data_IF_777796640556
#
_entry.id   IF_777796640556
#
_cell.length_a   1.000
_cell.length_b   1.000
_cell.length_c   1.000
_cell.angle_alpha   90.00
_cell.angle_beta   90.00
_cell.angle_gamma   90.00
#
_symmetry.space_group_name_H-M   'P 1'
#
loop_
_entity.id
_entity.type
_entity.pdbx_description
1 polymer ?
#
# COMPACT_ATOMS: atom_id res chain seq x y z
N UNK A 1 27.43 -32.83 -21.46
CA UNK A 1 27.33 -32.22 -19.96
C UNK A 1 26.72 -30.98 -19.86
N UNK A 2 26.08 -30.18 -20.20
CA UNK A 2 25.15 -29.16 -20.21
C UNK A 2 25.78 -28.43 -18.82
N UNK A 3 27.21 -27.71 -19.61
CA UNK A 3 27.20 -26.64 -18.37
C UNK A 3 26.50 -25.29 -17.91
N UNK A 4 25.34 -25.76 -17.13
CA UNK A 4 24.25 -24.67 -16.59
C UNK A 4 25.25 -23.13 -16.12
N UNK A 5 25.37 -22.26 -17.30
CA UNK A 5 25.70 -21.29 -16.78
C UNK A 5 25.19 -21.07 -15.07
N UNK A 6 26.29 -20.28 -14.41
CA UNK A 6 25.89 -20.11 -13.14
C UNK A 6 25.26 -18.51 -13.61
N UNK A 7 24.03 -18.72 -13.17
CA UNK A 7 23.14 -17.61 -12.73
C UNK A 7 23.72 -16.73 -12.56
N UNK A 8 23.26 -15.24 -12.71
CA UNK A 8 23.86 -14.03 -12.14
C UNK A 8 23.81 -14.30 -10.32
N UNK A 9 25.03 -13.76 -9.80
CA UNK A 9 24.92 -13.93 -8.43
C UNK A 9 24.43 -12.92 -7.79
N UNK A 10 23.31 -12.62 -7.29
CA UNK A 10 22.71 -11.64 -6.65
C UNK A 10 22.87 -11.39 -5.16
N UNK A 11 23.63 -10.25 -4.70
CA UNK A 11 23.86 -9.97 -3.34
C UNK A 11 22.49 -10.71 -2.60
N UNK A 12 22.79 -11.55 -1.86
CA UNK A 12 21.40 -11.88 -0.67
C UNK A 12 21.64 -10.80 -0.03
N UNK A 13 22.78 -9.91 0.72
CA UNK A 13 22.23 -8.93 1.50
C UNK A 13 21.54 -7.57 1.43
N UNK A 14 21.33 -7.17 0.10
CA UNK A 14 21.12 -6.21 -0.78
C UNK A 14 19.19 -6.65 -0.75
N UNK A 15 19.42 -7.68 -1.85
CA UNK A 15 17.87 -8.07 -1.64
C UNK A 15 16.78 -8.56 -0.61
N UNK A 16 17.64 -9.07 0.59
CA UNK A 16 16.94 -9.48 1.71
C UNK A 16 16.32 -7.99 2.13
N UNK A 17 16.96 -7.11 2.09
CA UNK A 17 16.51 -5.67 2.60
C UNK A 17 15.86 -5.09 2.02
N UNK A 18 16.04 -5.16 0.18
CA UNK A 18 14.57 -5.03 -0.45
C UNK A 18 12.99 -5.57 -0.18
N UNK A 19 13.53 -6.34 0.07
CA UNK A 19 12.62 -7.80 0.65
C UNK A 19 11.44 -7.05 1.73
N UNK A 20 12.43 -7.22 2.75
CA UNK A 20 11.31 -6.50 4.00
C UNK A 20 11.63 -4.98 4.35
N UNK A 21 12.26 -4.00 3.60
CA UNK A 21 11.55 -3.13 3.18
C UNK A 21 10.43 -2.85 2.99
N UNK A 22 10.04 -3.89 1.83
CA UNK A 22 8.59 -3.92 0.65
C UNK A 22 6.95 -4.59 1.73
N UNK A 23 7.95 -5.42 2.27
CA UNK A 23 6.89 -6.15 3.28
C UNK A 23 6.65 -5.10 4.43
N UNK A 24 7.25 -4.44 5.10
CA UNK A 24 7.10 -3.51 5.89
C UNK A 24 5.90 -2.14 5.79
N UNK A 25 5.84 -1.85 4.29
CA UNK A 25 5.81 -0.67 3.89
C UNK A 25 4.09 -1.39 3.55
N UNK A 26 3.63 -2.60 2.69
CA UNK A 26 2.39 -3.01 2.27
C UNK A 26 1.72 -3.23 3.87
N UNK A 27 2.96 -4.25 4.51
CA UNK A 27 2.09 -4.46 5.76
C UNK A 27 1.42 -3.53 6.50
N UNK A 28 2.00 -2.41 6.48
CA UNK A 28 1.64 -0.83 7.78
C UNK A 28 0.24 -0.87 6.29
N UNK A 29 0.95 0.19 4.88
CA UNK A 29 -0.54 -0.04 4.34
C UNK A 29 -1.81 -0.86 4.23
N UNK A 30 -1.56 -2.06 4.46
CA UNK A 30 -2.66 -2.84 5.08
C UNK A 30 -3.49 -2.82 5.89
N UNK A 31 -2.57 -2.77 7.04
CA UNK A 31 -3.29 -2.44 8.24
C UNK A 31 -3.83 -1.25 8.72
N UNK A 32 -3.42 -0.19 8.03
CA UNK A 32 -4.19 1.13 7.96
C UNK A 32 -5.78 0.68 7.23
N UNK A 33 -5.65 0.12 5.66
CA UNK A 33 -6.83 0.03 5.32
C UNK A 33 -7.22 -0.64 5.85
N UNK A 34 -7.34 -2.01 6.65
CA UNK A 34 -7.59 -3.22 7.79
C UNK A 34 -8.58 -2.15 8.65
N UNK A 35 -8.24 -0.86 9.34
CA UNK A 35 -8.52 -0.14 9.71
C UNK A 35 -9.79 0.98 9.68
N UNK A 36 -9.51 1.60 8.23
CA UNK A 36 -10.55 2.12 8.06
C UNK A 36 -11.72 1.01 7.30
N UNK A 37 -11.52 0.22 6.76
CA UNK A 37 -12.63 -0.58 6.26
C UNK A 37 -13.14 -1.42 7.53
N UNK A 38 -12.66 -1.85 8.23
CA UNK A 38 -13.96 -2.02 9.41
C UNK A 38 -14.29 -1.46 10.43
N UNK A 39 -13.90 -0.18 10.19
CA UNK A 39 -13.91 0.70 10.97
C UNK A 39 -15.31 1.18 10.30
N UNK A 40 -15.22 1.25 9.01
CA UNK A 40 -16.40 1.79 8.01
C UNK A 40 -17.41 0.89 8.31
N UNK A 41 -17.40 -0.37 7.97
CA UNK A 41 -18.14 -1.53 8.79
C UNK A 41 -18.69 -1.75 9.79
N UNK A 42 -18.23 -1.30 11.08
CA UNK A 42 -18.59 -1.42 12.32
C UNK A 42 -19.86 -0.14 12.44
N UNK A 43 -19.44 0.93 11.93
CA UNK A 43 -20.60 2.17 11.66
C UNK A 43 -21.83 1.90 11.06
N UNK A 44 -21.78 1.18 9.81
CA UNK A 44 -22.56 0.58 8.96
C UNK A 44 -23.42 -0.40 9.50
N UNK A 45 -22.49 -1.58 10.52
CA UNK A 45 -23.58 -2.28 11.17
C UNK A 45 -23.85 -1.82 11.90
N UNK A 46 -23.72 -0.99 13.09
CA UNK A 46 -23.86 -0.84 14.43
C UNK A 46 -25.00 1.02 14.22
N UNK A 47 -24.31 1.44 13.31
CA UNK A 47 -24.92 2.75 13.39
C UNK A 47 -25.26 2.95 11.75
N UNK A 48 -26.38 2.60 11.36
CA UNK A 48 -26.39 2.65 10.01
C UNK A 48 -27.61 4.23 10.13
N UNK A 49 -28.38 4.63 11.49
CA UNK A 49 -28.92 6.08 11.55
C UNK A 49 -27.89 7.25 11.44
N UNK A 50 -26.71 7.21 12.08
CA UNK A 50 -26.03 8.26 11.78
C UNK A 50 -25.72 8.00 10.13
N UNK A 51 -25.20 7.47 9.31
CA UNK A 51 -25.14 7.45 7.98
C UNK A 51 -26.37 7.83 7.55
N UNK A 52 -27.51 7.51 7.84
CA UNK A 52 -29.39 7.92 6.94
C UNK A 52 -28.84 9.60 7.65
N UNK A 53 -28.82 9.86 8.76
CA UNK A 53 -29.16 11.04 9.03
C UNK A 53 -29.11 12.32 7.67
N UNK A 54 -30.22 13.10 7.69
CA UNK A 54 -30.19 14.02 6.42
C UNK A 54 -28.99 14.95 7.24
N UNK A 55 -28.38 16.03 5.69
CA UNK A 55 -27.87 17.08 5.74
C UNK A 55 -28.07 17.74 4.97
N UNK A 56 -29.38 19.11 5.64
CA UNK A 56 -30.49 19.63 4.54
C UNK A 56 -31.50 18.75 4.32
N UNK A 57 -32.19 19.15 2.64
CA UNK A 57 -33.66 18.42 2.74
C UNK A 57 -33.13 16.68 1.64
N UNK A 58 -32.35 17.32 1.13
CA UNK A 58 -31.43 15.96 0.34
C UNK A 58 -30.28 14.97 0.43
N UNK A 59 -29.63 15.28 1.10
CA UNK A 59 -28.16 14.82 1.15
C UNK A 59 -28.22 13.91 2.75
N UNK A 60 -27.80 12.69 2.74
CA UNK A 60 -27.50 11.96 3.97
C UNK A 60 -25.76 12.24 4.36
N UNK A 61 -25.45 11.93 5.46
CA UNK A 61 -24.43 12.30 5.89
C UNK A 61 -23.57 10.67 5.30
N UNK A 62 -24.44 9.90 5.24
CA UNK A 62 -23.58 9.04 4.27
C UNK A 62 -22.64 9.01 3.33
N UNK A 63 -23.17 10.20 2.43
CA UNK A 63 -22.38 10.71 0.85
C UNK A 63 -21.65 11.22 1.16
N UNK A 64 -20.77 12.33 1.86
CA UNK A 64 -19.67 12.94 2.37
C UNK A 64 -18.92 11.52 2.88
N UNK A 65 -18.86 10.85 3.85
CA UNK A 65 -18.47 9.89 4.34
C UNK A 65 -17.93 9.04 3.06
N UNK A 66 -18.74 8.71 2.85
CA UNK A 66 -18.25 7.76 0.80
C UNK A 66 -17.23 8.38 0.36
N UNK A 67 -17.34 9.72 -0.18
CA UNK A 67 -16.57 10.23 -1.08
C UNK A 67 -15.40 10.89 -0.11
N UNK A 68 -15.16 10.89 0.99
CA UNK A 68 -14.15 11.01 1.94
C UNK A 68 -13.76 9.94 1.94
N UNK A 69 -14.52 8.49 2.05
CA UNK A 69 -13.01 6.94 2.18
C UNK A 69 -13.03 6.86 0.56
N UNK A 70 -13.62 7.21 -0.38
CA UNK A 70 -12.58 7.14 -1.78
C UNK A 70 -11.32 8.15 -1.92
N UNK A 71 -11.81 9.13 -1.43
CA UNK A 71 -10.30 9.87 -1.22
C UNK A 71 -9.13 9.34 -0.34
N UNK A 72 -9.97 8.95 1.01
CA UNK A 72 -8.45 8.22 1.30
C UNK A 72 -7.90 7.07 1.27
N UNK A 73 -8.50 5.96 0.14
CA UNK A 73 -8.18 5.11 -1.12
C UNK A 73 -6.93 5.56 -1.91
N UNK A 74 -7.85 6.76 -2.27
CA UNK A 74 -7.18 7.08 -3.52
C UNK A 74 -5.68 7.64 -2.97
N UNK A 75 -5.74 8.59 -2.12
CA UNK A 75 -4.52 8.79 -1.11
C UNK A 75 -3.58 7.41 -0.98
N UNK A 76 -3.94 6.89 0.17
CA UNK A 76 -3.14 5.67 0.57
C UNK A 76 -2.55 4.90 -1.02
N UNK A 77 -3.07 4.57 -2.10
CA UNK A 77 -2.48 4.76 -2.90
C UNK A 77 -1.71 4.80 -3.19
N UNK A 78 -1.09 6.80 -3.46
CA UNK A 78 -0.56 7.39 -4.06
C UNK A 78 0.42 7.91 -3.21
N UNK A 79 0.24 7.67 -2.09
CA UNK A 79 1.22 7.61 -0.71
C UNK A 79 2.34 6.07 -1.30
N UNK A 80 1.47 5.14 -1.08
CA UNK A 80 2.21 4.04 -1.66
C UNK A 80 3.32 4.19 -3.02
N UNK A 81 2.58 3.90 -3.75
CA UNK A 81 3.23 4.49 -5.41
C UNK A 81 4.47 5.37 -5.27
N UNK A 82 4.42 6.74 -4.68
CA UNK A 82 5.27 8.38 -4.51
C UNK A 82 6.41 6.97 -3.59
N UNK A 83 6.35 6.39 -2.79
CA UNK A 83 7.22 6.06 -1.73
C UNK A 83 8.15 4.87 -2.61
N UNK A 84 6.91 3.73 -3.48
CA UNK A 84 7.49 2.33 -4.09
C UNK A 84 8.86 3.28 -5.52
N UNK A 85 7.97 4.06 -5.70
CA UNK A 85 9.27 5.15 -7.07
C UNK A 85 10.67 6.04 -6.48
N UNK A 86 9.75 6.66 -5.40
CA UNK A 86 11.23 7.35 -4.83
C UNK A 86 12.17 6.25 -4.24
N UNK A 87 11.76 5.67 -3.24
CA UNK A 87 12.50 4.65 -1.96
C UNK A 87 12.81 3.24 -2.49
N UNK A 88 11.95 2.43 -2.83
CA UNK A 88 11.97 1.01 -3.74
C UNK A 88 12.73 0.72 -4.77
N UNK A 89 12.73 1.42 -5.70
CA UNK A 89 13.26 1.43 -6.96
C UNK A 89 14.50 1.86 -7.16
N UNK A 90 14.88 3.17 -6.07
CA UNK A 90 16.52 2.98 -6.10
C UNK A 90 17.06 1.97 -5.41
N UNK A 91 16.57 1.32 -4.51
CA UNK A 91 17.09 -0.07 -3.75
C UNK A 91 17.27 -1.22 -4.57
N UNK A 92 16.15 -1.29 -5.39
CA UNK A 92 16.43 -2.09 -6.76
C UNK A 92 17.55 -1.62 -7.39
N UNK A 93 17.49 -0.67 -8.12
CA UNK A 93 18.65 -0.09 -9.18
C UNK A 93 20.15 -0.57 -8.52
N UNK A 94 20.16 -0.17 -6.93
CA UNK A 94 21.48 -0.39 -6.60
C UNK A 94 21.84 -1.94 -6.02
N UNK A 95 20.92 -3.06 -6.13
CA UNK A 95 21.22 -4.50 -6.37
C UNK A 95 21.32 -4.71 -8.14
N UNK A 96 20.50 -3.96 -9.15
CA UNK A 96 20.99 -4.21 -10.27
C UNK A 96 22.66 -3.76 -10.58
N UNK A 97 22.95 -2.58 -10.07
CA UNK A 97 24.24 -2.70 -9.99
C UNK A 97 25.82 -2.80 -9.45
N UNK A 98 25.19 -3.71 -8.15
CA UNK A 98 26.06 -4.58 -7.92
C UNK A 98 26.61 -5.98 -8.43
N UNK A 99 25.46 -6.41 -9.10
CA UNK A 99 25.57 -7.72 -10.06
C UNK A 99 26.05 -7.31 -11.31
N UNK A 100 25.94 -5.80 -12.05
CA UNK A 100 26.84 -5.06 -12.96
C UNK A 100 28.55 -5.34 -12.92
N UNK A 101 28.76 -4.95 -11.41
CA UNK A 101 30.16 -4.51 -11.32
C UNK A 101 31.22 -6.11 -10.87
N UNK A 102 30.15 -6.86 -10.59
CA UNK A 102 30.96 -7.96 -10.68
C UNK A 102 31.37 -9.30 -11.87
#
# INVERSE_FOLDING_TARGET
MEHKHPGPKIDQALFHRLVVAKWKVSLTLAAIMMVVYYGFILVLAFDKELLSTKIGEHMTVGIPVGLFLIILAWLITGVYVFWANSSYDRAVQDVLKSMRRR
#
